data_IF_591720654509
#
_entry.id   IF_591720654509
#
_cell.length_a   1.000
_cell.length_b   1.000
_cell.length_c   1.000
_cell.angle_alpha   90.00
_cell.angle_beta   90.00
_cell.angle_gamma   90.00
#
_symmetry.space_group_name_H-M   'P 1'
#
loop_
_entity.id
_entity.type
_entity.pdbx_description
1 polymer ?
#
# COMPACT_ATOMS: atom_id res chain seq x y z
N UNK A 1 -9.03 4.57 -25.06
CA UNK A 1 -8.20 3.23 -24.52
C UNK A 1 -7.61 2.98 -23.15
N UNK A 2 -8.19 3.75 -22.01
CA UNK A 2 -7.93 3.68 -20.91
C UNK A 2 -6.47 2.80 -20.25
N UNK A 3 -5.15 2.61 -20.68
CA UNK A 3 -4.19 2.15 -20.15
C UNK A 3 -3.96 2.46 -18.67
N UNK A 4 -4.82 1.90 -17.55
CA UNK A 4 -4.68 2.06 -15.92
C UNK A 4 -3.52 1.19 -15.79
N UNK A 5 -2.40 2.02 -14.92
CA UNK A 5 -1.56 1.40 -14.81
C UNK A 5 -1.60 -0.13 -13.83
N UNK A 6 -0.97 -1.34 -13.79
CA UNK A 6 -1.28 -2.63 -13.50
C UNK A 6 -1.03 -2.76 -11.89
N UNK A 7 -0.55 -1.25 -11.36
CA UNK A 7 -0.03 -1.03 -9.61
C UNK A 7 -1.54 -0.29 -8.94
N UNK A 8 -2.23 0.30 -9.96
CA UNK A 8 -3.60 1.23 -10.01
C UNK A 8 -4.99 0.25 -9.79
N UNK A 9 -4.90 -0.55 -10.50
CA UNK A 9 -6.15 -1.81 -10.75
C UNK A 9 -5.56 -2.84 -9.55
N UNK A 10 -4.50 -3.27 -9.33
CA UNK A 10 -3.74 -4.42 -8.81
C UNK A 10 -4.36 -3.94 -7.11
N UNK A 11 -3.77 -2.46 -6.59
CA UNK A 11 -3.95 -1.88 -5.20
C UNK A 11 -5.64 -1.57 -5.52
N UNK A 12 -6.89 -0.70 -6.63
CA UNK A 12 -8.11 -1.16 -6.27
C UNK A 12 -8.88 -2.58 -5.88
N UNK A 13 -8.35 -3.20 -7.13
CA UNK A 13 -9.11 -4.75 -6.39
C UNK A 13 -8.45 -5.64 -4.73
N UNK A 14 -7.24 -5.11 -4.76
CA UNK A 14 -6.79 -5.51 -2.90
C UNK A 14 -7.87 -5.01 -2.37
N UNK A 15 -7.76 -3.58 -2.08
CA UNK A 15 -9.22 -3.26 -1.00
C UNK A 15 -10.50 -3.66 -1.54
N UNK A 16 -10.98 -3.95 -2.38
CA UNK A 16 -12.39 -5.01 -2.61
C UNK A 16 -12.14 -5.76 -1.88
N UNK A 17 -11.11 -6.80 -2.63
CA UNK A 17 -10.97 -8.04 -2.20
C UNK A 17 -10.59 -8.04 -0.83
N UNK A 18 -10.05 -7.63 0.13
CA UNK A 18 -10.26 -7.69 1.39
C UNK A 18 -11.01 -7.96 2.58
N UNK A 19 -12.78 -7.07 2.08
CA UNK A 19 -14.36 -7.06 2.72
C UNK A 19 -14.56 -8.36 3.04
N UNK A 20 -13.88 -9.59 2.20
CA UNK A 20 -15.28 -11.07 2.51
C UNK A 20 -13.99 -12.18 1.85
N UNK A 21 -13.85 -13.15 2.42
CA UNK A 21 -13.15 -14.39 1.78
C UNK A 21 -14.28 -14.97 0.36
N UNK A 22 -15.59 -14.37 0.87
CA UNK A 22 -16.41 -14.77 -1.14
C UNK A 22 -15.90 -14.19 -2.41
N UNK A 23 -15.21 -12.34 -1.85
CA UNK A 23 -15.19 -11.95 -2.48
C UNK A 23 -13.22 -12.50 -3.29
N UNK A 24 -12.76 -12.44 -2.16
CA UNK A 24 -11.27 -13.19 -2.58
C UNK A 24 -11.61 -13.89 -3.65
N UNK A 25 -12.12 -15.45 -3.22
CA UNK A 25 -11.97 -16.33 -4.04
C UNK A 25 -12.58 -16.20 -5.42
N UNK A 26 -13.93 -15.35 -5.47
CA UNK A 26 -14.88 -15.36 -6.71
C UNK A 26 -14.02 -14.38 -7.58
N UNK A 27 -14.11 -12.94 -7.54
CA UNK A 27 -13.79 -11.76 -7.66
C UNK A 27 -12.40 -11.19 -7.92
N UNK A 28 -11.63 -11.79 -6.95
CA UNK A 28 -10.13 -11.43 -7.45
C UNK A 28 -9.08 -12.13 -8.05
N UNK A 29 -8.92 -11.10 -9.30
CA UNK A 29 -8.71 -12.04 -10.24
C UNK A 29 -6.76 -11.97 -10.10
N UNK A 30 -6.00 -11.41 -9.07
CA UNK A 30 -4.78 -11.01 -8.86
C UNK A 30 -3.99 -12.05 -7.99
N UNK A 31 -4.89 -13.15 -7.44
CA UNK A 31 -4.48 -13.86 -6.56
C UNK A 31 -2.94 -14.65 -6.71
N UNK A 32 -2.27 -15.02 -7.99
CA UNK A 32 -0.96 -15.39 -7.78
C UNK A 32 0.21 -14.16 -7.59
N UNK A 33 -0.09 -12.26 -8.33
CA UNK A 33 0.27 -11.52 -7.92
C UNK A 33 0.87 -11.26 -6.75
N UNK A 34 -0.68 -11.34 -5.95
CA UNK A 34 -1.16 -11.03 -4.37
C UNK A 34 -0.41 -12.37 -3.65
N UNK A 35 -0.38 -13.27 -3.86
CA UNK A 35 0.67 -14.26 -3.24
C UNK A 35 1.94 -14.11 -3.11
N UNK A 36 2.68 -14.38 -4.69
CA UNK A 36 3.97 -13.83 -5.10
C UNK A 36 4.52 -12.58 -4.27
N UNK A 37 4.05 -11.23 -4.44
CA UNK A 37 4.33 -10.08 -4.20
C UNK A 37 4.46 -10.29 -2.71
N UNK A 38 3.58 -10.42 -1.96
CA UNK A 38 3.56 -11.42 -0.60
C UNK A 38 4.64 -11.82 -0.21
N UNK A 39 5.12 -12.74 -0.59
CA UNK A 39 6.04 -13.76 0.19
C UNK A 39 7.60 -12.89 -0.58
N UNK A 40 7.52 -12.43 -1.57
CA UNK A 40 8.93 -11.63 -2.11
C UNK A 40 9.05 -10.47 -0.68
N UNK A 41 8.22 -9.58 -0.70
CA UNK A 41 8.77 -8.88 0.61
C UNK A 41 8.60 -9.53 2.13
N UNK A 42 8.19 -10.51 2.35
CA UNK A 42 8.60 -11.43 3.62
C UNK A 42 10.13 -12.19 3.24
N UNK A 43 10.65 -12.43 2.02
CA UNK A 43 11.59 -13.18 2.16
C UNK A 43 12.52 -12.14 2.48
N UNK A 44 12.56 -10.78 1.77
CA UNK A 44 13.44 -9.56 1.89
C UNK A 44 13.39 -8.80 2.89
N UNK A 45 12.53 -8.79 3.91
CA UNK A 45 12.02 -8.39 5.00
C UNK A 45 13.11 -9.38 6.04
N UNK A 46 13.22 -11.16 5.96
CA UNK A 46 13.46 -11.91 6.73
C UNK A 46 15.01 -11.84 6.53
N UNK A 47 15.54 -11.66 5.48
CA UNK A 47 17.11 -11.56 4.83
C UNK A 47 17.33 -10.56 5.82
N UNK A 48 16.57 -9.10 6.47
CA UNK A 48 17.51 -8.24 7.01
C UNK A 48 17.69 -8.24 8.96
N UNK A 49 19.33 -9.15 9.25
CA UNK A 49 19.35 -9.17 10.37
C UNK A 49 20.49 -8.22 11.10
N UNK A 50 19.96 -7.24 11.95
CA UNK A 50 18.71 -6.98 12.50
C UNK A 50 17.47 -6.56 11.66
N UNK A 51 16.10 -6.77 12.40
CA UNK A 51 15.02 -5.70 11.80
C UNK A 51 15.75 -4.55 11.99
N UNK A 52 15.35 -3.74 10.36
CA UNK A 52 15.36 -2.49 10.67
C UNK A 52 13.72 -1.51 9.97
N UNK A 53 13.84 -0.52 10.82
CA UNK A 53 12.51 0.08 10.55
C UNK A 53 13.21 1.67 9.37
N UNK A 54 12.33 1.91 8.79
CA UNK A 54 12.37 3.50 8.28
C UNK A 54 11.85 4.12 8.80
N UNK A 55 11.80 5.25 8.27
CA UNK A 55 11.27 7.07 8.52
C UNK A 55 11.12 7.08 6.85
N UNK A 56 9.26 6.78 6.60
CA UNK A 56 9.22 7.03 5.08
C UNK A 56 8.08 7.57 4.62
N UNK A 57 8.06 8.26 3.65
CA UNK A 57 6.83 9.43 3.33
C UNK A 57 5.97 8.64 1.87
N UNK A 58 4.75 8.92 2.13
CA UNK A 58 3.62 8.78 0.54
C UNK A 58 2.83 10.16 0.26
N UNK A 59 2.85 10.54 -0.57
CA UNK A 59 2.01 11.21 -1.39
C UNK A 59 0.64 10.54 -1.29
N UNK A 60 -0.46 11.33 -1.77
CA UNK A 60 -1.31 11.07 -2.42
C UNK A 60 -2.08 12.17 -3.02
N UNK A 61 -2.53 12.12 -4.52
CA UNK A 61 -3.54 12.63 -5.04
C UNK A 61 -5.02 12.71 -4.92
N UNK A 62 -5.72 13.50 -4.97
CA UNK A 62 -7.54 13.29 -5.30
C UNK A 62 -7.57 13.17 -3.96
N UNK A 63 -7.31 12.53 -2.97
CA UNK A 63 -8.15 12.48 -1.63
C UNK A 63 -7.12 12.93 -0.94
N UNK A 64 -8.63 13.03 0.45
CA UNK A 64 -8.68 13.28 1.44
C UNK A 64 -8.95 12.68 2.88
N UNK A 65 -7.76 12.23 3.55
CA UNK A 65 -7.96 11.12 4.45
C UNK A 65 -8.70 12.01 5.56
N UNK A 66 -9.71 11.12 6.55
CA UNK A 66 -9.98 11.89 7.83
C UNK A 66 -8.90 11.59 8.80
N UNK A 67 -8.52 12.61 9.10
CA UNK A 67 -7.31 12.42 10.47
C UNK A 67 -8.02 11.10 11.33
N UNK A 68 -7.53 10.20 11.55
CA UNK A 68 -7.83 9.41 12.88
C UNK A 68 -7.20 10.05 13.93
N UNK A 69 -8.27 9.24 15.09
CA UNK A 69 -7.86 9.66 16.40
C UNK A 69 -6.45 8.96 16.72
N UNK A 70 -5.80 10.36 17.79
CA UNK A 70 -4.65 9.27 18.42
C UNK A 70 -4.77 8.47 18.81
N UNK A 71 -4.02 7.10 18.91
CA UNK A 71 -4.22 5.63 18.98
C UNK A 71 -4.89 4.67 18.23
N UNK A 72 -5.32 5.39 17.08
CA UNK A 72 -6.59 4.44 16.74
C UNK A 72 -5.54 3.44 15.37
N UNK A 73 -5.81 2.43 15.18
CA UNK A 73 -4.99 1.77 14.04
C UNK A 73 -5.89 2.26 12.61
N UNK A 74 -5.10 2.46 11.95
CA UNK A 74 -5.15 2.84 10.45
C UNK A 74 -4.15 1.56 9.71
N UNK A 75 -5.66 1.32 8.59
CA UNK A 75 -4.74 0.32 7.52
C UNK A 75 -5.10 0.66 6.50
N UNK A 76 -3.99 1.02 5.28
CA UNK A 76 -4.24 1.12 4.04
C UNK A 76 -4.96 0.52 3.27
N UNK A 77 -5.24 -1.07 3.00
CA UNK A 77 -5.96 -2.00 2.72
C UNK A 77 -5.43 -1.96 0.87
N UNK A 78 -4.13 -1.98 0.91
CA UNK A 78 -3.20 -2.60 0.10
C UNK A 78 -1.91 -2.22 -0.10
N UNK A 79 -1.08 -2.53 -0.99
CA UNK A 79 0.20 -2.91 -0.65
C UNK A 79 0.59 -0.89 -0.99
N UNK A 80 1.32 -0.36 0.15
CA UNK A 80 1.55 1.21 -0.10
C UNK A 80 3.39 1.28 -0.32
N UNK A 81 3.17 1.64 -1.57
CA UNK A 81 4.64 2.32 -2.25
C UNK A 81 4.63 3.51 -1.25
N UNK A 82 6.10 3.99 -0.65
CA UNK A 82 6.49 4.51 0.09
C UNK A 82 8.49 5.12 -0.82
N UNK A 83 8.28 6.12 0.03
CA UNK A 83 10.05 6.52 -0.61
C UNK A 83 10.41 7.19 0.74
N UNK A 84 11.38 6.67 1.25
CA UNK A 84 12.78 7.86 2.01
C UNK A 84 12.89 8.73 1.73
N UNK A 85 12.71 9.82 0.49
CA UNK A 85 12.71 10.76 0.09
C UNK A 85 10.95 11.93 0.80
N UNK A 86 11.19 12.59 1.21
CA UNK A 86 9.86 13.61 0.97
C UNK A 86 10.25 13.92 0.18
N UNK A 87 10.40 14.80 -0.63
CA UNK A 87 10.74 15.28 -2.40
C UNK A 87 10.10 14.77 -3.57
N UNK A 88 10.48 13.13 -3.39
CA UNK A 88 10.42 12.16 -4.13
C UNK A 88 8.61 12.01 -3.89
N UNK A 89 8.06 11.87 -2.37
CA UNK A 89 6.81 11.09 -2.35
C UNK A 89 5.66 12.20 -2.53
N UNK A 90 6.33 13.44 -2.86
CA UNK A 90 5.75 14.88 -2.75
C UNK A 90 5.04 14.64 -4.53
N UNK A 91 5.83 14.19 -5.32
CA UNK A 91 5.55 13.80 -6.73
C UNK A 91 4.11 13.04 -6.70
N UNK A 92 3.89 12.75 -5.61
CA UNK A 92 2.58 11.52 -6.11
C UNK A 92 1.18 12.20 -5.27
N UNK A 93 1.37 13.07 -4.92
CA UNK A 93 0.47 14.36 -4.35
C UNK A 93 0.95 14.74 -2.68
N UNK A 94 0.33 15.81 -2.61
CA UNK A 94 0.01 16.31 -1.25
C UNK A 94 -1.02 17.24 -0.88
N UNK A 95 -2.21 16.19 -1.38
CA UNK A 95 -3.37 16.20 -0.62
C UNK A 95 -4.00 15.45 0.50
N UNK A 96 -3.18 14.25 0.62
CA UNK A 96 -2.75 13.79 2.23
C UNK A 96 -1.58 13.20 1.93
N UNK A 97 -0.67 13.49 2.87
CA UNK A 97 0.50 13.29 3.02
C UNK A 97 1.12 12.57 4.17
N UNK A 98 1.33 11.48 4.07
CA UNK A 98 1.68 10.26 5.05
C UNK A 98 3.16 10.54 5.54
N UNK A 99 3.45 10.92 6.81
CA UNK A 99 4.83 10.35 7.73
C UNK A 99 4.80 8.54 8.53
N UNK A 100 5.40 7.67 8.17
CA UNK A 100 5.12 6.74 8.28
C UNK A 100 6.67 5.75 8.84
N UNK A 101 6.77 5.52 10.02
CA UNK A 101 7.51 4.94 10.31
C UNK A 101 7.23 3.00 10.30
N UNK A 102 7.70 2.19 9.85
CA UNK A 102 7.88 1.18 9.46
C UNK A 102 8.73 0.29 9.31
#
# INVERSE_FOLDING_TARGET
TLHSSLYEEFNAAVREAGSSRAQYLQHFSFKTLHFLLTEALQLLSSGQHPPQCHQVFRGVKGLHFQRARTGSTVRLGGFASTSLKSSVAQKFGKDTFFDIWT
#
